data_IF_521574374565
#
_entry.id   IF_521574374565
#
_cell.length_a   1.000
_cell.length_b   1.000
_cell.length_c   1.000
_cell.angle_alpha   90.00
_cell.angle_beta   90.00
_cell.angle_gamma   90.00
#
_symmetry.space_group_name_H-M   'P 1'
#
loop_
_entity.id
_entity.type
_entity.pdbx_description
1 polymer ?
#
# COMPACT_ATOMS: atom_id res chain seq x y z
N UNK A 1 -2.28 -6.15 12.17
CA UNK A 1 -0.91 -6.36 11.15
C UNK A 1 -1.18 -5.38 10.36
N UNK A 2 0.43 -5.12 10.44
CA UNK A 2 0.61 -4.32 8.61
C UNK A 2 1.46 -4.95 7.93
N UNK A 3 1.50 -5.30 6.53
CA UNK A 3 2.69 -5.74 5.56
C UNK A 3 2.80 -4.50 4.80
N UNK A 4 4.12 -4.31 4.84
CA UNK A 4 4.75 -3.46 3.69
C UNK A 4 6.31 -3.74 2.44
N UNK A 5 5.59 -2.97 1.59
CA UNK A 5 6.52 -3.13 0.80
C UNK A 5 8.04 -2.23 1.21
N UNK A 6 9.05 -2.89 1.18
CA UNK A 6 10.24 -1.98 1.52
C UNK A 6 11.31 -1.78 1.28
N UNK A 7 10.98 -2.41 -0.56
CA UNK A 7 12.30 -2.29 -1.15
C UNK A 7 12.17 -1.98 -2.36
N UNK A 8 11.03 -1.34 -3.26
CA UNK A 8 11.06 -0.94 -4.22
C UNK A 8 9.92 0.21 -4.26
N UNK A 9 9.30 0.94 -5.02
CA UNK A 9 8.01 2.08 -5.11
C UNK A 9 9.25 3.20 -4.89
N UNK A 10 8.57 4.21 -4.66
CA UNK A 10 8.84 5.56 -4.73
C UNK A 10 10.38 5.64 -4.28
N UNK A 11 10.55 5.22 -3.00
CA UNK A 11 12.04 4.87 -2.28
C UNK A 11 13.00 4.57 -3.49
N UNK A 12 13.01 3.51 -4.26
CA UNK A 12 14.27 3.05 -4.81
C UNK A 12 13.89 3.34 -6.20
N UNK A 13 12.72 3.81 -6.63
CA UNK A 13 12.58 4.23 -8.43
C UNK A 13 13.55 5.44 -8.81
N UNK A 14 13.86 5.10 -10.26
CA UNK A 14 14.82 5.29 -10.72
C UNK A 14 13.95 6.05 -12.26
N UNK A 15 14.15 7.65 -12.83
CA UNK A 15 14.95 8.69 -12.33
C UNK A 15 14.67 9.21 -10.81
N UNK A 16 15.22 9.43 -10.26
CA UNK A 16 14.95 10.86 -9.40
C UNK A 16 16.02 11.76 -8.95
N UNK A 17 15.89 12.92 -8.23
CA UNK A 17 17.26 13.70 -8.44
C UNK A 17 15.98 14.67 -7.93
N UNK A 18 16.83 16.20 -8.15
CA UNK A 18 16.54 17.48 -8.26
C UNK A 18 17.05 18.27 -9.38
N UNK A 19 16.86 19.55 -9.75
CA UNK A 19 17.70 20.55 -10.58
C UNK A 19 16.73 21.55 -11.06
N UNK A 20 17.62 22.19 -12.48
CA UNK A 20 16.54 22.97 -12.83
C UNK A 20 15.94 22.80 -13.95
N UNK A 21 14.92 23.35 -14.43
CA UNK A 21 14.06 23.07 -15.55
C UNK A 21 14.64 24.08 -16.58
N UNK A 22 13.88 23.58 -17.82
CA UNK A 22 14.49 24.93 -19.03
C UNK A 22 14.44 26.40 -19.21
N UNK A 23 13.39 26.25 -18.09
CA UNK A 23 12.25 27.65 -17.69
C UNK A 23 13.27 28.22 -16.79
N UNK A 24 14.59 27.96 -15.93
CA UNK A 24 14.83 27.99 -14.55
C UNK A 24 14.27 28.02 -13.56
N UNK A 25 13.25 27.51 -13.20
CA UNK A 25 12.81 26.70 -11.99
C UNK A 25 13.41 25.61 -11.29
N UNK A 26 13.31 25.56 -10.52
CA UNK A 26 13.98 24.14 -9.15
C UNK A 26 12.54 23.39 -9.27
N UNK A 27 12.98 22.50 -9.60
CA UNK A 27 12.15 20.72 -9.90
C UNK A 27 13.02 19.76 -8.94
N UNK A 28 12.40 19.03 -8.02
CA UNK A 28 12.22 17.80 -7.77
C UNK A 28 11.37 16.52 -8.11
N UNK A 29 11.93 15.77 -8.13
CA UNK A 29 11.14 14.60 -8.99
C UNK A 29 11.55 13.08 -8.30
N UNK A 30 11.09 12.11 -7.88
CA UNK A 30 11.07 10.98 -7.80
C UNK A 30 9.68 10.44 -8.92
N UNK A 31 10.29 8.65 -8.98
CA UNK A 31 9.71 8.03 -9.81
C UNK A 31 8.93 7.01 -8.89
N UNK A 32 7.39 6.62 -8.85
CA UNK A 32 6.58 5.34 -8.27
C UNK A 32 6.67 4.07 -9.48
N UNK A 33 7.38 3.08 -9.54
CA UNK A 33 7.50 1.93 -10.04
C UNK A 33 7.53 0.91 -9.17
N UNK A 34 6.83 -0.51 -9.39
CA UNK A 34 6.51 -1.33 -9.17
C UNK A 34 6.55 -2.76 -10.34
N UNK A 35 7.73 -3.75 -10.49
CA UNK A 35 7.24 -4.46 -11.19
C UNK A 35 6.36 -5.43 -10.66
N UNK A 36 5.55 -6.77 -11.43
CA UNK A 36 5.05 -7.83 -11.25
C UNK A 36 5.53 -8.50 -10.19
N UNK A 37 6.92 -9.06 -10.29
CA UNK A 37 7.65 -9.96 -9.32
C UNK A 37 7.81 -9.31 -7.59
N UNK A 38 7.64 -7.73 -7.50
CA UNK A 38 7.55 -7.32 -6.53
C UNK A 38 6.38 -7.14 -5.76
N UNK A 39 5.26 -6.52 -6.38
CA UNK A 39 3.70 -7.06 -5.75
C UNK A 39 3.56 -8.07 -5.11
N UNK A 40 3.61 -9.07 -6.43
CA UNK A 40 3.31 -10.71 -6.11
C UNK A 40 4.14 -11.15 -5.10
N UNK A 41 5.35 -11.20 -4.96
CA UNK A 41 6.28 -11.45 -3.42
C UNK A 41 5.41 -11.09 -2.10
N UNK A 42 5.17 -9.79 -2.17
CA UNK A 42 4.54 -8.94 -1.42
C UNK A 42 2.94 -9.77 -0.83
N UNK A 43 2.15 -9.47 -1.72
CA UNK A 43 0.84 -9.38 -1.81
C UNK A 43 0.75 -11.45 -1.34
N UNK A 44 1.59 -12.40 -1.78
CA UNK A 44 1.46 -13.62 -1.34
C UNK A 44 1.91 -13.54 0.72
N UNK A 45 3.04 -12.82 0.82
CA UNK A 45 2.92 -12.62 2.15
C UNK A 45 2.32 -11.98 3.23
N UNK A 46 1.16 -11.04 2.53
CA UNK A 46 0.48 -10.42 2.94
C UNK A 46 -0.99 -11.77 3.28
N UNK A 47 -1.74 -12.52 1.81
CA UNK A 47 -2.47 -13.40 1.68
C UNK A 47 -1.71 -14.41 3.15
N UNK A 48 -0.86 -15.22 2.96
CA UNK A 48 -0.58 -15.84 3.97
C UNK A 48 -0.28 -15.33 5.67
N UNK A 49 -0.02 -13.99 5.60
CA UNK A 49 -0.32 -13.91 6.78
C UNK A 49 -1.74 -13.53 7.41
N UNK A 50 -2.81 -12.95 6.66
CA UNK A 50 -4.03 -12.85 6.76
C UNK A 50 -4.45 -14.52 6.99
N UNK A 51 -4.67 -15.38 6.23
CA UNK A 51 -4.95 -17.18 6.70
C UNK A 51 -4.50 -17.45 8.14
N UNK A 52 -3.15 -16.81 8.25
CA UNK A 52 -2.89 -16.85 9.99
C UNK A 52 -3.59 -16.88 10.74
N UNK A 53 -4.51 -15.55 10.65
CA UNK A 53 -4.99 -14.85 11.75
C UNK A 53 -6.62 -14.29 11.49
N UNK A 54 -7.23 -13.39 10.92
CA UNK A 54 -8.64 -13.36 10.65
C UNK A 54 -9.12 -13.55 9.23
N UNK A 55 -8.59 -14.40 8.72
CA UNK A 55 -9.05 -14.80 6.85
C UNK A 55 -9.26 -13.19 6.00
N UNK A 56 -8.80 -12.39 6.59
CA UNK A 56 -9.31 -11.28 5.95
C UNK A 56 -8.10 -10.49 5.59
N UNK A 57 -7.95 -9.47 4.67
CA UNK A 57 -6.83 -8.73 4.15
C UNK A 57 -7.46 -7.30 3.58
N UNK A 58 -7.11 -6.17 3.67
CA UNK A 58 -7.36 -4.91 3.12
C UNK A 58 -6.24 -4.58 2.52
N UNK A 59 -6.08 -4.06 0.73
CA UNK A 59 -5.21 -3.72 0.27
C UNK A 59 -5.61 -2.59 0.29
N UNK A 60 -4.16 -1.36 0.45
CA UNK A 60 -4.58 0.05 0.20
C UNK A 60 -3.51 0.43 -0.79
N UNK A 61 -4.58 1.66 -1.63
CA UNK A 61 -3.61 2.02 -2.67
C UNK A 61 -4.18 3.28 -2.93
N UNK A 62 -3.83 3.86 -4.26
CA UNK A 62 -4.00 4.84 -4.97
C UNK A 62 -4.88 5.00 -6.24
N UNK A 63 -5.40 3.64 -6.36
CA UNK A 63 -6.39 3.35 -7.63
C UNK A 63 -6.83 4.44 -8.65
N UNK A 64 -7.44 5.45 -8.29
CA UNK A 64 -8.01 6.02 -8.92
C UNK A 64 -7.39 7.61 -9.51
N UNK A 65 -5.98 7.32 -9.31
CA UNK A 65 -5.12 8.28 -9.05
C UNK A 65 -3.79 8.47 -9.73
N UNK A 66 -3.06 6.82 -9.51
CA UNK A 66 -1.99 6.59 -9.78
C UNK A 66 -1.75 5.33 -10.60
N UNK A 67 -1.41 5.31 -12.00
CA UNK A 67 -1.09 3.92 -12.31
C UNK A 67 -0.08 2.99 -11.71
N UNK A 68 0.59 3.55 -10.64
CA UNK A 68 1.48 2.33 -10.12
C UNK A 68 0.30 1.86 -9.29
N UNK A 69 -0.75 2.60 -8.62
CA UNK A 69 -1.55 1.74 -7.98
C UNK A 69 -2.35 0.87 -8.53
N UNK A 70 -2.97 1.37 -9.91
CA UNK A 70 -3.46 0.60 -10.70
C UNK A 70 -3.11 -0.52 -11.41
N UNK A 71 -2.09 -0.43 -10.86
CA UNK A 71 -1.13 -2.05 -11.48
C UNK A 71 -0.53 -2.89 -10.61
N UNK A 72 -0.36 -2.49 -8.69
CA UNK A 72 -0.68 -2.83 -7.77
C UNK A 72 -1.94 -3.78 -7.62
N UNK A 73 -3.31 -3.03 -7.44
CA UNK A 73 -4.47 -3.61 -7.12
C UNK A 73 -4.66 -4.73 -8.34
N UNK A 74 -4.35 -4.47 -9.52
CA UNK A 74 -4.84 -6.15 -10.32
C UNK A 74 -3.16 -7.34 -10.16
N UNK A 75 -2.61 -6.57 -10.00
CA UNK A 75 -1.90 -7.77 -9.24
C UNK A 75 -2.36 -8.61 -7.96
N UNK A 76 -2.62 -7.77 -7.13
CA UNK A 76 -3.22 -8.24 -6.24
C UNK A 76 -4.47 -8.96 -6.35
N UNK A 77 -5.66 -8.50 -7.20
CA UNK A 77 -6.53 -9.47 -7.26
C UNK A 77 -6.32 -10.43 -7.57
N UNK A 78 -5.18 -10.66 -8.58
CA UNK A 78 -4.76 -12.03 -9.10
C UNK A 78 -4.45 -13.04 -8.38
N UNK A 79 -3.44 -12.70 -7.13
CA UNK A 79 -2.90 -13.67 -6.43
C UNK A 79 -4.03 -14.01 -5.67
N UNK A 80 -4.94 -13.23 -5.54
CA UNK A 80 -6.76 -13.42 -4.63
C UNK A 80 -7.14 -14.98 -4.97
N UNK A 81 -6.75 -14.75 -6.38
CA UNK A 81 -7.63 -16.25 -6.72
C UNK A 81 -6.66 -17.11 -6.42
N UNK A 82 -5.76 -17.19 -5.54
CA UNK A 82 -4.83 -18.82 -5.22
C UNK A 82 -4.79 -18.40 -3.70
N UNK A 83 -6.03 -17.95 -3.23
CA UNK A 83 -6.38 -17.67 -1.31
C UNK A 83 -7.66 -17.54 -1.37
N UNK A 84 -8.26 -18.71 -1.92
CA UNK A 84 -10.14 -18.26 -1.83
C UNK A 84 -10.72 -18.38 -0.32
N UNK A 85 -9.34 -18.76 0.61
CA UNK A 85 -10.26 -18.61 1.82
C UNK A 85 -10.23 -17.32 2.88
N UNK A 86 -9.38 -16.17 1.91
CA UNK A 86 -9.06 -14.76 2.80
C UNK A 86 -9.79 -13.73 1.85
N UNK A 87 -10.82 -13.10 2.85
CA UNK A 87 -11.89 -12.08 2.24
C UNK A 87 -10.90 -10.84 1.49
N UNK A 88 -10.58 -10.02 0.34
CA UNK A 88 -9.99 -9.24 0.04
C UNK A 88 -10.94 -7.91 -0.13
N UNK A 89 -10.34 -7.10 0.43
CA UNK A 89 -10.78 -5.50 0.42
C UNK A 89 -9.67 -4.70 -0.14
N UNK A 90 -10.34 -3.53 -0.53
CA UNK A 90 -9.78 -2.65 -1.19
C UNK A 90 -10.09 -0.98 -0.53
N UNK A 91 -9.21 -0.32 0.26
CA UNK A 91 -9.40 0.90 0.00
C UNK A 91 -8.46 2.08 0.36
N UNK A 92 -8.78 3.10 -0.46
CA UNK A 92 -7.84 4.11 -1.02
C UNK A 92 -7.40 4.85 0.51
N UNK A 93 -6.13 5.05 0.14
CA UNK A 93 -5.04 5.25 1.58
C UNK A 93 -5.82 7.20 1.98
N UNK A 94 -6.61 7.60 1.11
CA UNK A 94 -6.81 9.37 1.35
C UNK A 94 -7.87 8.92 2.41
N UNK A 95 -8.94 7.93 1.84
CA UNK A 95 -9.73 7.16 2.99
C UNK A 95 -8.99 6.89 4.59
N UNK A 96 -8.15 5.90 4.09
CA UNK A 96 -7.54 5.35 5.22
C UNK A 96 -6.89 6.57 6.39
N UNK A 97 -6.22 7.73 5.71
CA UNK A 97 -5.96 8.50 6.59
C UNK A 97 -6.67 9.55 7.01
N UNK A 98 -8.15 9.78 6.31
CA UNK A 98 -9.22 10.28 7.46
C UNK A 98 -9.59 9.52 7.91
N UNK A 99 -9.77 8.16 8.16
CA UNK A 99 -10.31 7.14 8.97
C UNK A 99 -9.63 7.12 10.39
N UNK A 100 -8.38 7.33 10.11
CA UNK A 100 -7.04 7.66 11.01
C UNK A 100 -7.34 8.93 11.83
N UNK A 101 -7.83 10.00 11.17
CA UNK A 101 -7.92 11.32 12.04
C UNK A 101 -8.92 11.45 12.35
N UNK A 102 -10.02 10.64 11.84
CA UNK A 102 -11.73 10.68 12.86
C UNK A 102 -11.86 10.01 13.38
N UNK A 103 -11.23 8.68 13.61
CA UNK A 103 -11.53 7.93 14.68
C UNK A 103 -10.35 7.14 14.67
N UNK A 104 -9.06 7.48 15.26
CA UNK A 104 -8.13 6.57 15.23
C UNK A 104 -7.85 5.19 16.10
N UNK A 105 -8.80 5.20 16.64
CA UNK A 105 -9.27 4.00 17.80
C UNK A 105 -10.16 3.10 16.77
N UNK A 106 -10.65 3.71 15.14
CA UNK A 106 -11.35 2.79 14.06
C UNK A 106 -10.34 1.99 13.78
N UNK A 107 -9.54 2.68 13.11
CA UNK A 107 -8.47 1.66 12.74
C UNK A 107 -7.08 0.89 13.50
N UNK A 108 -7.02 1.49 14.42
CA UNK A 108 -5.95 0.78 15.39
C UNK A 108 -6.78 0.13 16.81
N UNK A 109 -8.01 0.59 16.99
CA UNK A 109 -8.84 -0.75 17.73
C UNK A 109 -8.82 -1.98 17.53
N UNK A 110 -7.98 -2.47 18.84
CA UNK A 110 -7.49 -4.12 19.11
C UNK A 110 -9.09 -5.06 18.58
N UNK A 111 -10.19 -4.13 18.49
CA UNK A 111 -11.49 -4.85 18.14
C UNK A 111 -11.28 -5.06 16.48
N UNK A 112 -10.42 -4.22 15.49
CA UNK A 112 -10.26 -4.36 14.16
C UNK A 112 -9.11 -4.51 13.33
N UNK A 113 -8.02 -4.46 14.39
CA UNK A 113 -6.70 -5.33 14.18
C UNK A 113 -6.77 -6.63 14.14
N UNK A 114 -7.67 -7.22 14.91
CA UNK A 114 -7.92 -8.60 14.83
C UNK A 114 -9.18 -9.09 13.43
N UNK A 115 -9.42 -7.67 12.14
CA UNK A 115 -10.50 -7.88 11.38
C UNK A 115 -9.64 -7.92 10.60
N UNK A 116 -8.90 -7.65 10.00
CA UNK A 116 -7.55 -6.87 8.94
C UNK A 116 -6.54 -6.79 8.94
N UNK A 117 -5.60 -7.64 7.98
CA UNK A 117 -4.08 -7.04 7.85
C UNK A 117 -4.46 -6.29 6.89
N UNK A 118 -3.29 -5.01 6.80
CA UNK A 118 -3.49 -3.73 6.11
C UNK A 118 -2.13 -3.99 5.07
N UNK A 119 -3.00 -4.15 3.98
CA UNK A 119 -2.15 -4.08 2.48
C UNK A 119 -1.35 -3.14 2.32
N UNK A 120 -0.14 -2.18 2.43
CA UNK A 120 0.02 -1.00 1.88
C UNK A 120 1.38 -0.91 0.60
N UNK A 121 0.85 -0.14 -0.30
CA UNK A 121 1.19 -0.15 -1.55
C UNK A 121 2.45 1.44 -1.39
N UNK A 122 2.45 2.50 -0.05
CA UNK A 122 2.40 3.76 -0.11
C UNK A 122 3.01 3.89 0.95
N UNK A 123 4.57 5.12 1.00
CA UNK A 123 5.05 5.32 2.07
C UNK A 123 3.87 6.15 3.05
N UNK A 124 2.84 6.48 2.48
CA UNK A 124 1.98 7.49 3.63
C UNK A 124 1.85 6.91 4.58
N UNK A 125 2.15 5.85 5.75
CA UNK A 125 2.28 5.31 6.80
C UNK A 125 3.16 5.92 7.61
N UNK A 126 4.55 6.04 6.79
CA UNK A 126 5.82 7.01 7.40
C UNK A 126 5.36 8.02 8.74
N UNK A 127 4.58 9.31 7.75
CA UNK A 127 3.57 9.76 8.45
C UNK A 127 3.06 9.43 10.06
N UNK A 128 2.56 8.61 9.95
CA UNK A 128 1.40 8.40 11.15
C UNK A 128 1.85 6.81 11.86
N UNK A 129 3.01 6.37 11.56
CA UNK A 129 3.77 5.44 12.38
C UNK A 129 4.65 6.14 13.72
N UNK A 130 4.94 6.96 13.88
CA UNK A 130 5.85 7.74 14.81
C UNK A 130 4.95 8.02 15.60
N UNK A 131 4.23 7.57 16.80
CA UNK A 131 3.70 7.75 18.05
C UNK A 131 3.46 6.52 18.86
#
# INVERSE_FOLDING_TARGET
MVVRELTGGIYFGKPRGFGTNDDGEEIGFNTEVYAASEVDRIARVAFETARKQSGKLCSVDKANVLEASMFWRKRVMAIASEYPNVELSHMYVDNAAMQLVRNPKHIFSPRKQNEHIFFLSLCFFCFFSKR
#
